data_IF_779657534449
#
_entry.id   IF_779657534449
#
_cell.length_a   1.000
_cell.length_b   1.000
_cell.length_c   1.000
_cell.angle_alpha   90.00
_cell.angle_beta   90.00
_cell.angle_gamma   90.00
#
_symmetry.space_group_name_H-M   'P 1'
#
loop_
_entity.id
_entity.type
_entity.pdbx_description
1 polymer ?
#
# COMPACT_ATOMS: atom_id res chain seq x y z
N UNK A 1 -0.08 14.71 -13.22
CA UNK A 1 -0.83 14.42 -11.70
C UNK A 1 -0.75 13.42 -10.98
N UNK A 2 -0.73 12.63 -10.07
CA UNK A 2 -0.88 12.25 -9.02
C UNK A 2 -2.36 12.46 -8.18
N UNK A 3 -3.35 11.39 -7.72
CA UNK A 3 -4.09 12.01 -7.03
C UNK A 3 -4.81 10.43 -6.33
N UNK A 4 -4.96 11.03 -5.07
CA UNK A 4 -5.67 9.89 -4.12
C UNK A 4 -7.46 9.88 -4.37
N UNK A 5 -8.38 8.89 -5.17
CA UNK A 5 -9.36 9.23 -5.09
C UNK A 5 -10.60 8.01 -4.77
N UNK A 6 -11.50 7.89 -4.12
CA UNK A 6 -12.42 6.92 -3.82
C UNK A 6 -12.48 6.17 -5.05
N UNK A 7 -12.57 4.64 -4.97
CA UNK A 7 -12.67 3.90 -6.43
C UNK A 7 -14.36 4.12 -6.48
N UNK A 8 -14.44 4.10 -7.56
CA UNK A 8 -16.02 3.99 -8.29
C UNK A 8 -16.05 2.78 -8.63
N UNK A 9 -18.14 2.93 -8.53
CA UNK A 9 -18.24 1.32 -9.20
C UNK A 9 -17.69 0.48 -10.63
N UNK A 10 -18.16 1.86 -11.07
CA UNK A 10 -17.91 1.85 -12.74
C UNK A 10 -16.06 1.77 -13.30
N UNK A 11 -15.31 1.54 -11.88
CA UNK A 11 -13.88 1.77 -12.32
C UNK A 11 -13.20 -0.07 -11.84
N UNK A 12 -14.26 -0.51 -11.61
CA UNK A 12 -13.76 -2.20 -10.52
C UNK A 12 -13.71 -3.01 -12.32
N UNK A 13 -14.19 -2.59 -13.46
CA UNK A 13 -13.74 -3.42 -14.17
C UNK A 13 -11.94 -3.30 -14.74
N UNK A 14 -11.74 -1.65 -14.42
CA UNK A 14 -10.57 -1.31 -14.85
C UNK A 14 -9.73 -1.63 -13.58
N UNK A 15 -10.41 -1.94 -12.11
CA UNK A 15 -8.67 -1.95 -11.18
C UNK A 15 -9.07 -3.75 -11.26
N UNK A 16 -9.64 -4.41 -11.67
CA UNK A 16 -9.96 -6.09 -11.86
C UNK A 16 -8.59 -5.98 -12.86
N UNK A 17 -8.68 -5.51 -14.48
CA UNK A 17 -8.15 -5.60 -15.67
C UNK A 17 -6.65 -5.32 -15.06
N UNK A 18 -6.15 -4.71 -14.05
CA UNK A 18 -5.13 -4.50 -13.76
C UNK A 18 -4.28 -5.45 -12.64
N UNK A 19 -4.73 -5.48 -11.55
CA UNK A 19 -4.68 -6.52 -10.51
C UNK A 19 -5.07 -8.28 -10.62
N UNK A 20 -5.75 -8.13 -11.61
CA UNK A 20 -5.61 -10.12 -12.69
C UNK A 20 -5.39 -9.69 -13.83
N UNK A 21 -4.35 -9.51 -13.96
CA UNK A 21 -3.68 -8.76 -15.48
C UNK A 21 -2.68 -10.30 -15.87
N UNK A 22 -2.82 -11.29 -14.92
CA UNK A 22 -2.32 -12.69 -15.29
C UNK A 22 -2.60 -13.67 -13.95
N UNK A 23 -2.42 -15.12 -14.10
CA UNK A 23 -2.56 -15.78 -13.20
C UNK A 23 -1.33 -15.84 -12.06
N UNK A 24 0.08 -14.97 -12.80
CA UNK A 24 0.67 -14.56 -11.91
C UNK A 24 1.22 -12.91 -12.15
N UNK A 25 0.65 -12.15 -11.30
CA UNK A 25 0.80 -10.88 -11.85
C UNK A 25 1.99 -10.42 -11.01
N UNK A 26 2.43 -9.61 -11.73
CA UNK A 26 3.97 -9.01 -11.47
C UNK A 26 4.12 -8.43 -9.67
N UNK A 27 3.32 -7.71 -9.92
CA UNK A 27 3.15 -6.94 -8.51
C UNK A 27 3.00 -8.06 -7.46
N UNK A 28 2.66 -9.19 -7.45
CA UNK A 28 2.54 -9.79 -6.39
C UNK A 28 3.72 -10.71 -5.86
N UNK A 29 4.59 -10.80 -6.85
CA UNK A 29 5.92 -11.06 -6.23
C UNK A 29 6.39 -9.94 -5.22
N UNK A 30 6.46 -8.64 -4.90
CA UNK A 30 6.85 -8.15 -3.72
C UNK A 30 5.78 -7.94 -2.71
N UNK A 31 4.57 -8.01 -3.20
CA UNK A 31 3.66 -8.24 -2.29
C UNK A 31 3.21 -9.44 -1.21
N UNK A 32 3.74 -9.57 -0.25
CA UNK A 32 3.80 -10.75 0.74
C UNK A 32 3.98 -11.73 0.21
N UNK A 33 4.87 -12.56 -1.15
CA UNK A 33 4.82 -13.40 -1.69
C UNK A 33 4.99 -14.74 -0.56
N UNK A 34 5.46 -15.09 0.32
CA UNK A 34 5.46 -15.73 1.37
C UNK A 34 4.21 -16.17 2.21
N UNK A 35 3.21 -15.76 1.67
CA UNK A 35 2.26 -16.33 2.31
C UNK A 35 1.56 -17.12 1.24
N UNK A 36 1.74 -17.02 -0.57
CA UNK A 36 1.22 -17.83 -1.39
C UNK A 36 -0.71 -17.78 -0.96
N UNK A 37 -0.88 -17.05 -1.14
CA UNK A 37 -2.08 -16.50 -0.84
C UNK A 37 -3.15 -15.78 -2.01
N UNK A 38 -2.63 -15.59 -3.32
CA UNK A 38 -3.00 -14.80 -4.49
C UNK A 38 -3.34 -16.12 -5.02
N UNK A 39 -5.04 -16.21 -5.19
CA UNK A 39 -5.79 -17.06 -6.12
C UNK A 39 -6.29 -15.87 -7.45
N UNK A 40 -5.94 -16.53 -8.62
CA UNK A 40 -6.94 -15.72 -9.67
C UNK A 40 -8.24 -15.98 -9.76
N UNK A 41 -9.06 -14.67 -10.14
CA UNK A 41 -10.67 -14.82 -10.51
C UNK A 41 -10.69 -14.36 -11.70
N UNK A 42 -12.07 -14.98 -12.14
CA UNK A 42 -12.48 -14.43 -13.42
C UNK A 42 -12.82 -12.90 -12.61
N UNK A 43 -13.64 -12.52 -13.91
CA UNK A 43 -14.18 -10.92 -13.39
C UNK A 43 -15.92 -10.89 -12.53
N UNK A 44 -16.41 -12.26 -13.03
CA UNK A 44 -17.55 -12.48 -12.27
C UNK A 44 -17.08 -13.17 -11.17
N UNK A 45 -16.57 -13.60 -10.46
CA UNK A 45 -15.81 -13.94 -9.44
C UNK A 45 -15.35 -13.19 -8.31
N UNK A 46 -14.55 -11.88 -9.14
CA UNK A 46 -14.49 -10.63 -8.22
C UNK A 46 -15.20 -10.13 -7.74
N UNK A 47 -16.70 -9.73 -9.09
CA UNK A 47 -17.64 -8.63 -8.82
C UNK A 47 -18.22 -9.65 -7.64
N UNK A 48 -18.43 -10.63 -7.21
CA UNK A 48 -19.19 -11.47 -6.46
C UNK A 48 -18.17 -11.67 -5.26
N UNK A 49 -16.60 -10.89 -5.07
CA UNK A 49 -15.84 -11.57 -4.15
C UNK A 49 -16.18 -10.43 -2.86
N UNK A 50 -15.76 -10.88 -1.36
CA UNK A 50 -16.01 -9.82 -0.71
C UNK A 50 -15.10 -8.47 -0.65
N UNK A 51 -14.38 -8.49 -1.64
CA UNK A 51 -12.76 -8.13 -2.02
C UNK A 51 -13.63 -6.50 -2.72
N UNK A 52 -14.29 -6.36 -3.16
CA UNK A 52 -15.85 -5.00 -3.46
C UNK A 52 -15.79 -4.42 -2.63
N UNK A 53 -16.13 -4.64 -1.51
CA UNK A 53 -16.30 -3.97 -0.17
C UNK A 53 -15.02 -3.29 0.67
N UNK A 54 -14.10 -4.08 0.35
CA UNK A 54 -13.04 -3.14 0.52
C UNK A 54 -12.35 -2.66 0.07
N UNK A 55 -11.94 -2.39 -1.40
CA UNK A 55 -12.32 -1.58 -2.72
C UNK A 55 -13.02 -0.28 -2.31
N UNK A 56 -14.00 -0.61 -2.41
CA UNK A 56 -15.23 0.70 -2.17
C UNK A 56 -15.39 1.29 -0.90
N UNK A 57 -14.89 0.91 0.25
CA UNK A 57 -14.73 1.29 1.68
C UNK A 57 -13.78 2.10 1.90
N UNK A 58 -14.16 2.74 2.68
CA UNK A 58 -13.37 3.87 3.38
C UNK A 58 -11.89 4.09 3.87
N UNK A 59 -11.42 2.62 4.17
CA UNK A 59 -9.62 2.53 4.54
C UNK A 59 -8.76 2.49 3.19
N UNK A 60 -9.47 2.49 1.98
CA UNK A 60 -8.80 2.26 0.23
C UNK A 60 -9.35 3.70 -0.20
N UNK A 61 -7.93 4.03 -0.96
CA UNK A 61 -8.00 4.91 -1.98
C UNK A 61 -7.67 4.50 -3.41
N UNK A 62 -7.65 4.54 -4.48
CA UNK A 62 -7.45 4.61 -5.91
C UNK A 62 -6.49 5.29 -6.03
N UNK A 63 -5.20 5.02 -6.32
CA UNK A 63 -4.38 5.83 -7.04
C UNK A 63 -3.82 5.84 -8.57
N UNK A 64 -4.47 7.81 -9.07
CA UNK A 64 -4.53 7.61 -9.95
C UNK A 64 -2.87 8.61 -10.93
N UNK A 65 -3.06 8.50 -11.95
CA UNK A 65 -1.90 9.12 -12.76
C UNK A 65 -2.59 9.15 -13.59
N UNK A 66 -2.92 10.51 -13.87
CA UNK A 66 -3.46 11.33 -15.29
C UNK A 66 -4.90 10.65 -15.50
N UNK A 67 -5.45 10.66 -14.40
CA UNK A 67 -6.88 9.90 -14.15
C UNK A 67 -6.91 8.35 -14.56
N UNK A 68 -5.77 7.68 -14.66
CA UNK A 68 -5.81 6.59 -15.33
C UNK A 68 -5.60 5.73 -13.53
N UNK A 69 -6.26 4.76 -13.39
CA UNK A 69 -6.24 4.27 -12.02
C UNK A 69 -5.02 2.91 -12.17
N UNK A 70 -3.86 3.13 -11.56
CA UNK A 70 -2.89 2.21 -11.52
C UNK A 70 -2.65 1.33 -9.81
N UNK A 71 -3.43 2.07 -9.03
CA UNK A 71 -2.93 0.71 -7.95
C UNK A 71 -3.92 1.68 -6.88
N UNK A 72 -3.79 1.37 -5.87
CA UNK A 72 -4.36 1.33 -4.31
C UNK A 72 -3.22 1.95 -3.22
N UNK A 73 -3.99 2.68 -2.25
CA UNK A 73 -3.25 2.86 -0.59
C UNK A 73 -4.37 2.24 0.06
N UNK A 74 -4.14 1.97 1.00
CA UNK A 74 -4.88 1.02 2.38
C UNK A 74 -4.41 1.81 3.50
N UNK A 75 -5.25 1.84 4.36
CA UNK A 75 -5.06 1.66 6.13
C UNK A 75 -5.68 0.53 7.36
N UNK A 76 -5.48 0.33 7.47
CA UNK A 76 -5.62 -0.62 8.98
C UNK A 76 -5.10 -0.59 10.46
N UNK A 77 -5.54 -0.65 11.09
CA UNK A 77 -5.93 -0.40 12.51
C UNK A 77 -5.58 -2.02 13.08
N UNK A 78 -3.68 -1.75 13.33
CA UNK A 78 -3.65 -3.11 13.79
C UNK A 78 -3.60 -3.12 15.45
N UNK A 79 -3.65 -2.36 16.13
CA UNK A 79 -4.86 -1.76 17.16
C UNK A 79 -5.33 -0.58 17.54
N UNK A 80 -6.68 -0.15 17.18
CA UNK A 80 -7.30 0.98 17.19
C UNK A 80 -7.31 1.16 18.24
N UNK A 81 -7.65 0.86 19.24
CA UNK A 81 -7.61 1.10 21.08
C UNK A 81 -6.41 1.92 21.53
N UNK A 82 -5.12 1.45 21.44
CA UNK A 82 -3.91 1.91 21.30
C UNK A 82 -3.73 2.84 20.00
N UNK A 83 -4.34 3.26 19.22
CA UNK A 83 -3.56 4.02 17.89
C UNK A 83 -2.74 3.96 17.19
N UNK A 84 -2.58 2.29 17.26
CA UNK A 84 -1.67 1.99 16.11
C UNK A 84 -2.33 1.45 14.85
N UNK A 85 -2.19 2.31 13.82
CA UNK A 85 -3.00 2.36 12.21
C UNK A 85 -1.48 2.13 11.89
N UNK A 86 -1.91 0.82 10.66
CA UNK A 86 -0.84 0.98 9.76
C UNK A 86 -1.09 1.29 8.39
N UNK A 87 -0.52 1.46 7.26
CA UNK A 87 -0.79 1.99 5.76
C UNK A 87 -0.22 0.75 4.92
N UNK A 88 -0.45 0.73 3.97
CA UNK A 88 -0.37 0.08 2.94
C UNK A 88 -0.35 0.35 1.29
N UNK A 89 0.35 0.04 0.37
CA UNK A 89 0.51 0.48 -1.07
C UNK A 89 0.58 -0.83 -1.88
N UNK A 90 -0.35 -0.88 -3.07
CA UNK A 90 0.09 -1.53 -4.10
C UNK A 90 -0.12 -0.43 -5.65
N UNK A 91 1.56 -0.80 -6.26
CA UNK A 91 1.24 -0.19 -7.94
C UNK A 91 0.73 -1.63 -8.50
N UNK A 92 -0.16 -1.71 -9.36
CA UNK A 92 -0.67 -3.14 -9.68
C UNK A 92 -0.07 -3.26 -11.43
N UNK A 93 -0.08 -2.41 -12.05
CA UNK A 93 0.21 -2.04 -13.11
C UNK A 93 1.86 -1.56 -13.14
N UNK A 94 2.95 -2.85 -13.97
CA UNK A 94 4.72 -2.59 -13.27
C UNK A 94 4.93 -1.22 -14.26
N UNK A 95 4.16 -0.70 -15.15
CA UNK A 95 4.40 -0.04 -16.28
C UNK A 95 4.47 1.39 -15.76
N UNK A 96 4.02 1.12 -14.34
CA UNK A 96 4.13 3.05 -13.46
C UNK A 96 5.21 2.69 -12.32
N UNK A 97 5.99 1.65 -12.62
CA UNK A 97 7.05 1.59 -11.40
C UNK A 97 7.87 2.62 -11.82
N UNK A 98 8.71 2.83 -10.22
CA UNK A 98 9.91 3.32 -10.86
C UNK A 98 9.78 4.77 -11.32
N UNK A 99 8.53 5.29 -11.46
CA UNK A 99 8.16 6.90 -11.72
C UNK A 99 7.84 7.90 -10.41
N UNK A 100 8.16 7.38 -9.36
CA UNK A 100 8.27 8.45 -7.98
C UNK A 100 6.52 8.09 -7.76
N UNK A 101 5.75 7.41 -8.19
CA UNK A 101 4.33 7.66 -7.95
C UNK A 101 3.93 7.13 -6.22
N UNK A 102 4.80 5.99 -6.47
CA UNK A 102 4.46 5.40 -5.23
C UNK A 102 4.84 6.11 -3.82
N UNK A 103 6.01 6.58 -3.73
CA UNK A 103 6.01 7.73 -2.58
C UNK A 103 5.67 8.98 -2.57
N UNK A 104 5.26 9.87 -3.86
CA UNK A 104 3.86 10.86 -4.02
C UNK A 104 2.24 10.53 -3.51
N UNK A 105 2.13 9.26 -3.41
CA UNK A 105 1.10 8.22 -3.19
C UNK A 105 1.32 8.32 -1.79
N UNK A 106 2.36 7.42 -1.35
CA UNK A 106 1.98 7.79 0.20
C UNK A 106 2.30 9.00 1.36
N UNK A 107 3.00 10.24 0.54
CA UNK A 107 3.53 11.19 0.78
C UNK A 107 1.39 11.56 1.15
N UNK A 108 0.80 11.86 0.13
CA UNK A 108 -0.33 12.24 -0.06
C UNK A 108 -1.56 11.26 1.15
N UNK A 109 -1.16 10.39 0.90
CA UNK A 109 -1.82 9.19 1.98
C UNK A 109 -1.69 9.62 3.36
N UNK A 110 -0.23 9.70 3.95
CA UNK A 110 -0.05 10.25 5.36
C UNK A 110 -0.58 11.36 5.70
N UNK A 111 -0.60 12.30 4.63
CA UNK A 111 -1.20 13.58 4.85
C UNK A 111 -2.43 13.53 4.98
N UNK A 112 -3.29 12.92 4.29
CA UNK A 112 -4.76 12.95 4.32
C UNK A 112 -5.16 12.11 6.32
N UNK A 113 -4.30 11.15 6.56
CA UNK A 113 -4.79 10.63 7.23
C UNK A 113 -4.42 11.31 8.84
N UNK A 114 -3.37 12.09 9.07
CA UNK A 114 -3.06 12.87 9.87
C UNK A 114 -3.91 14.27 9.95
N UNK A 115 -4.54 14.24 8.76
CA UNK A 115 -5.47 15.38 8.85
C UNK A 115 -6.97 15.12 9.33
N UNK A 116 -7.40 13.67 9.31
CA UNK A 116 -8.86 13.18 9.38
C UNK A 116 -9.05 12.07 10.69
N UNK A 117 -7.82 11.35 11.30
CA UNK A 117 -7.59 10.92 12.07
C UNK A 117 -7.53 11.35 13.23
N UNK A 118 -8.41 11.61 14.39
CA UNK A 118 -8.17 12.13 15.53
C UNK A 118 -7.07 11.28 16.73
N UNK A 119 -6.47 11.83 17.32
CA UNK A 119 -5.49 11.31 18.65
C UNK A 119 -4.87 10.26 17.90
N UNK A 120 -4.50 10.31 17.00
CA UNK A 120 -3.39 9.76 15.69
C UNK A 120 -1.58 10.54 15.51
N UNK A 121 -0.73 9.61 16.42
CA UNK A 121 0.63 10.25 16.56
C UNK A 121 1.36 9.40 15.51
N UNK A 122 1.38 8.07 15.37
CA UNK A 122 1.92 7.35 14.33
C UNK A 122 1.62 6.59 13.44
N UNK A 123 2.18 6.83 12.04
CA UNK A 123 1.68 5.38 11.16
C UNK A 123 2.60 4.85 10.58
N UNK A 124 2.36 3.65 11.16
CA UNK A 124 2.78 2.37 10.22
C UNK A 124 3.41 2.05 9.11
N UNK A 125 4.10 1.24 8.88
CA UNK A 125 4.04 0.37 7.54
C UNK A 125 5.17 -0.69 7.25
N UNK A 126 4.45 -1.70 7.24
CA UNK A 126 5.37 -3.20 7.46
C UNK A 126 5.65 -3.50 5.95
N UNK A 127 7.04 -4.28 5.82
CA UNK A 127 7.38 -4.96 4.52
C UNK A 127 8.06 -6.13 4.61
N UNK A 128 8.81 -6.41 4.05
CA UNK A 128 9.75 -7.30 3.85
C UNK A 128 10.79 -7.00 3.19
N UNK A 129 12.04 -7.69 3.40
CA UNK A 129 13.32 -7.25 2.68
C UNK A 129 13.76 -7.22 1.03
N UNK A 130 12.62 -7.97 0.93
CA UNK A 130 12.69 -8.75 -0.54
C UNK A 130 11.74 -7.26 -1.34
N UNK A 131 11.25 -6.43 -0.64
CA UNK A 131 10.54 -5.56 -1.12
C UNK A 131 11.62 -4.18 -1.15
N UNK A 132 12.45 -4.25 -1.95
CA UNK A 132 13.36 -3.05 -2.03
C UNK A 132 12.88 -1.73 -2.81
N UNK A 133 11.57 -1.82 -3.59
CA UNK A 133 10.97 -0.56 -3.94
C UNK A 133 10.00 -0.08 -2.39
N UNK A 134 9.35 -0.54 -1.86
CA UNK A 134 8.53 0.14 -0.91
C UNK A 134 9.91 0.34 0.56
N UNK A 135 10.73 -0.21 0.43
CA UNK A 135 11.63 -0.13 1.52
C UNK A 135 12.65 1.85 1.31
N UNK A 136 12.71 1.23 -0.07
CA UNK A 136 13.39 2.90 -0.81
C UNK A 136 12.36 3.96 -0.38
N UNK A 137 10.44 3.94 -0.43
CA UNK A 137 9.96 4.63 -0.83
C UNK A 137 10.24 4.96 0.43
N UNK A 138 9.87 4.09 1.13
CA UNK A 138 9.60 4.89 3.39
C UNK A 138 10.51 5.80 3.56
N UNK A 139 12.12 5.19 3.07
CA UNK A 139 12.96 5.83 3.57
C UNK A 139 12.94 7.55 2.79
N UNK A 140 12.70 7.51 1.96
CA UNK A 140 12.28 8.55 0.59
C UNK A 140 11.60 9.50 1.69
N UNK A 141 10.56 9.00 1.70
CA UNK A 141 9.01 10.25 1.83
C UNK A 141 9.63 10.38 3.81
N UNK A 142 10.59 10.01 4.35
CA UNK A 142 10.99 10.64 5.55
C UNK A 142 10.67 9.58 6.80
N UNK A 143 9.98 8.43 6.65
CA UNK A 143 10.22 7.26 7.62
C UNK A 143 11.08 6.66 7.93
N UNK A 144 11.69 6.43 9.38
CA UNK A 144 12.48 5.58 9.85
C UNK A 144 11.82 4.26 9.80
N UNK A 145 13.22 3.43 10.04
CA UNK A 145 13.26 2.04 9.90
C UNK A 145 13.30 2.15 11.33
N UNK A 146 12.29 1.03 12.04
CA UNK A 146 11.89 1.22 13.65
C UNK A 146 11.91 -0.10 14.19
N UNK A 147 12.11 -1.40 13.45
CA UNK A 147 12.44 -2.64 13.41
C UNK A 147 12.50 -2.90 12.41
N UNK A 148 13.79 -4.63 12.54
CA UNK A 148 14.35 -5.36 11.51
C UNK A 148 13.55 -6.62 12.27
N UNK A 149 13.09 -7.34 12.10
CA UNK A 149 12.47 -9.20 12.30
C UNK A 149 13.13 -10.17 11.72
N UNK A 150 14.57 -10.22 12.14
CA UNK A 150 14.97 -11.06 10.75
C UNK A 150 15.12 -12.33 10.99
N UNK A 151 14.98 -12.73 9.33
CA UNK A 151 14.33 -14.34 9.27
C UNK A 151 13.29 -14.60 9.55
N UNK A 152 12.14 -13.69 9.59
CA UNK A 152 10.84 -14.55 9.69
C UNK A 152 9.68 -15.03 8.68
N UNK A 153 10.50 -14.45 7.06
CA UNK A 153 10.00 -14.36 5.81
C UNK A 153 10.54 -15.56 5.03
N UNK A 154 9.99 -16.86 4.33
CA UNK A 154 10.73 -17.74 4.08
C UNK A 154 9.83 -17.16 2.66
N UNK A 155 10.84 -17.48 1.28
CA UNK A 155 10.13 -17.53 0.13
C UNK A 155 11.28 -17.79 -0.86
N UNK A 156 11.02 -18.68 -1.77
CA UNK A 156 11.95 -19.44 -3.10
C UNK A 156 13.13 -19.91 -2.01
N UNK A 157 12.85 -20.77 -1.14
CA UNK A 157 14.66 -21.24 -0.56
C UNK A 157 15.52 -19.88 0.49
N UNK A 158 14.66 -18.94 0.15
CA UNK A 158 15.41 -18.32 1.11
C UNK A 158 14.83 -17.73 2.49
N UNK A 159 15.53 -16.74 3.30
CA UNK A 159 15.11 -16.45 4.42
C UNK A 159 15.13 -14.72 4.62
N UNK A 160 14.01 -14.09 4.75
CA UNK A 160 14.32 -12.53 4.75
C UNK A 160 13.41 -11.98 6.29
N UNK A 161 13.40 -11.07 6.18
CA UNK A 161 13.54 -10.01 7.33
C UNK A 161 12.05 -9.30 7.03
N UNK A 162 11.58 -9.27 8.18
CA UNK A 162 10.35 -8.28 8.01
C UNK A 162 10.83 -6.92 8.81
N UNK A 163 10.50 -6.33 8.08
CA UNK A 163 10.72 -4.36 7.98
C UNK A 163 9.62 -3.59 8.55
N UNK A 164 10.03 -3.12 9.75
CA UNK A 164 8.92 -1.91 10.31
C UNK A 164 9.76 -0.67 9.98
N UNK A 165 8.57 0.09 9.51
CA UNK A 165 8.72 2.13 9.17
C UNK A 165 7.95 2.25 9.92
N UNK A 166 8.37 3.41 10.28
CA UNK A 166 6.97 4.59 11.05
C UNK A 166 7.31 6.40 10.91
N UNK A 167 6.01 6.37 11.17
CA UNK A 167 6.53 8.47 10.68
C UNK A 167 5.71 9.21 12.27
N UNK A 168 6.67 9.84 12.63
CA UNK A 168 5.46 10.67 14.00
C UNK A 168 4.71 11.56 13.34
N UNK A 169 3.51 11.83 13.77
CA UNK A 169 2.84 13.26 13.21
C UNK A 169 3.59 14.65 13.13
N UNK A 170 4.40 14.69 14.63
CA UNK A 170 5.29 16.18 14.06
C UNK A 170 6.51 15.98 13.68
N UNK A 171 7.27 14.98 12.97
CA UNK A 171 8.29 15.01 12.27
C UNK A 171 7.45 15.06 10.49
N UNK A 172 6.29 14.01 10.03
CA UNK A 172 5.73 14.63 9.28
C UNK A 172 5.68 16.12 8.85
N UNK A 173 4.81 16.84 10.23
CA UNK A 173 4.68 18.78 10.07
C UNK A 173 5.75 19.38 9.90
N UNK A 174 6.83 19.28 10.37
CA UNK A 174 8.52 19.63 10.13
C UNK A 174 8.77 19.34 8.51
N UNK A 175 8.59 18.13 7.62
CA UNK A 175 8.61 18.05 6.03
C UNK A 175 8.22 18.69 5.67
N UNK A 176 6.71 18.53 6.03
CA UNK A 176 5.51 19.51 4.90
C UNK A 176 5.80 20.96 4.65
N UNK A 177 6.45 21.20 6.20
CA UNK A 177 6.61 22.75 5.95
C UNK A 177 7.87 23.63 5.52
N UNK A 178 8.47 22.67 5.03
CA UNK A 178 10.37 22.70 4.34
C UNK A 178 9.63 22.92 2.92
#
# INVERSE_FOLDING_TARGET
MIELKRIQRDELRRLYDIEYSSKTPKWKEYDAPYFDDFEFKTYDEFILSGEIEFFLGERVKGIYFNDILVGIVSKFWENEKTRWLEIGIVIFDENFWSKGIGSKALSLWIDEIFNTEENLEHIGLTTWSGNIGIMKCSLKIGMTLEGRIRKVRYHNNIFYDSMKYGILKDEWAKQVKN
#
